data_IF_014395486193
#
_entry.id   IF_014395486193
#
_cell.length_a   1.000
_cell.length_b   1.000
_cell.length_c   1.000
_cell.angle_alpha   90.00
_cell.angle_beta   90.00
_cell.angle_gamma   90.00
#
_symmetry.space_group_name_H-M   'P 1'
#
loop_
_entity.id
_entity.type
_entity.pdbx_description
1 polymer ?
#
# COMPACT_ATOMS: atom_id res chain seq x y z
N UNK A 1 -62.77 -64.56 -27.06
CA UNK A 1 -63.10 -64.63 -28.63
C UNK A 1 -62.39 -63.22 -28.82
N UNK A 2 -61.83 -62.78 -29.86
CA UNK A 2 -61.92 -61.89 -31.08
C UNK A 2 -61.37 -60.83 -30.71
N UNK A 3 -59.55 -60.44 -30.93
CA UNK A 3 -59.23 -59.85 -31.77
C UNK A 3 -59.74 -58.70 -31.82
N UNK A 4 -59.01 -56.96 -31.79
CA UNK A 4 -58.93 -56.14 -33.23
C UNK A 4 -57.87 -54.88 -32.32
N UNK A 5 -56.68 -54.58 -32.43
CA UNK A 5 -56.09 -54.24 -33.74
C UNK A 5 -56.60 -52.73 -33.88
N UNK A 6 -56.09 -51.47 -33.95
CA UNK A 6 -55.79 -51.03 -34.37
C UNK A 6 -54.71 -49.62 -34.10
N UNK A 7 -53.37 -49.36 -34.68
CA UNK A 7 -52.86 -48.73 -34.79
C UNK A 7 -53.12 -47.48 -35.28
N UNK A 8 -52.48 -46.25 -34.55
CA UNK A 8 -52.27 -45.10 -35.29
C UNK A 8 -50.97 -43.81 -34.58
N UNK A 9 -50.17 -44.19 -35.60
CA UNK A 9 -48.74 -43.53 -35.74
C UNK A 9 -49.26 -41.90 -36.02
N UNK A 10 -48.58 -40.82 -35.13
CA UNK A 10 -48.43 -39.46 -35.65
C UNK A 10 -47.33 -39.13 -34.55
N UNK A 11 -46.22 -39.16 -35.30
CA UNK A 11 -45.09 -38.00 -34.97
C UNK A 11 -45.53 -36.86 -35.03
N UNK A 12 -44.77 -36.15 -33.94
CA UNK A 12 -45.09 -34.66 -34.26
C UNK A 12 -43.74 -34.08 -33.49
N UNK A 13 -43.03 -33.69 -34.44
CA UNK A 13 -41.78 -33.10 -33.80
C UNK A 13 -42.39 -31.42 -33.95
N UNK A 14 -41.79 -30.66 -32.32
CA UNK A 14 -41.55 -29.88 -31.92
C UNK A 14 -41.53 -29.56 -30.48
N UNK A 15 -39.87 -29.88 -30.57
CA UNK A 15 -39.35 -29.85 -29.13
C UNK A 15 -37.89 -29.27 -28.82
N UNK A 16 -37.61 -28.73 -30.19
CA UNK A 16 -36.30 -28.34 -30.23
C UNK A 16 -35.79 -26.57 -30.77
N UNK A 17 -36.73 -26.21 -30.53
CA UNK A 17 -36.61 -24.45 -30.46
C UNK A 17 -36.39 -23.61 -29.09
N UNK A 18 -36.73 -24.40 -28.32
CA UNK A 18 -36.06 -24.11 -26.72
C UNK A 18 -35.22 -24.12 -25.63
N UNK A 19 -34.14 -24.79 -27.10
CA UNK A 19 -32.85 -25.00 -25.89
C UNK A 19 -31.33 -23.81 -26.82
N UNK A 20 -31.84 -23.55 -27.66
CA UNK A 20 -30.50 -22.98 -28.78
C UNK A 20 -30.69 -21.01 -28.12
N UNK A 21 -31.35 -20.67 -27.27
CA UNK A 21 -31.82 -19.06 -26.81
C UNK A 21 -30.87 -19.24 -25.10
N UNK A 22 -30.89 -20.24 -24.52
CA UNK A 22 -29.53 -20.43 -23.29
C UNK A 22 -28.37 -20.65 -23.44
N UNK A 23 -27.59 -20.87 -24.26
CA UNK A 23 -26.08 -20.74 -24.47
C UNK A 23 -25.64 -19.34 -25.04
N UNK A 24 -26.30 -18.49 -25.68
CA UNK A 24 -26.25 -17.59 -26.19
C UNK A 24 -25.66 -16.16 -25.35
N UNK A 25 -26.45 -16.37 -24.02
CA UNK A 25 -25.70 -15.55 -23.09
C UNK A 25 -25.18 -15.42 -22.29
N UNK A 26 -23.86 -16.74 -22.31
CA UNK A 26 -22.66 -17.00 -21.21
C UNK A 26 -21.82 -16.62 -21.90
N UNK A 27 -21.49 -15.65 -22.95
CA UNK A 27 -20.05 -14.84 -23.37
C UNK A 27 -19.88 -13.30 -23.29
N UNK A 28 -20.41 -12.86 -21.90
CA UNK A 28 -20.25 -11.24 -21.69
C UNK A 28 -19.99 -11.25 -20.25
N UNK A 29 -19.36 -12.36 -19.52
CA UNK A 29 -18.49 -11.94 -18.34
C UNK A 29 -17.84 -11.20 -18.63
N UNK A 30 -17.46 -9.67 -19.62
CA UNK A 30 -16.32 -9.02 -19.15
C UNK A 30 -15.80 -8.98 -17.57
N UNK A 31 -14.85 -10.00 -17.41
CA UNK A 31 -14.21 -9.60 -16.27
C UNK A 31 -13.31 -8.36 -16.72
N UNK A 32 -14.06 -6.73 -16.67
CA UNK A 32 -12.81 -6.06 -16.01
C UNK A 32 -11.78 -6.22 -15.18
N UNK A 33 -10.81 -7.25 -15.70
CA UNK A 33 -9.23 -6.92 -15.26
C UNK A 33 -8.71 -5.37 -14.95
N UNK A 34 -9.04 -5.19 -13.63
CA UNK A 34 -8.28 -3.92 -13.53
C UNK A 34 -6.73 -3.68 -14.00
N UNK A 35 -6.60 -2.95 -14.79
CA UNK A 35 -5.29 -2.06 -15.25
C UNK A 35 -4.34 -2.11 -14.19
N UNK A 36 -2.95 -2.64 -14.36
CA UNK A 36 -2.32 -3.01 -12.74
C UNK A 36 -1.55 -1.48 -13.41
N UNK A 37 -1.50 -0.43 -12.62
CA UNK A 37 -0.68 0.89 -12.78
C UNK A 37 -0.06 0.86 -12.34
N UNK A 38 1.93 1.30 -12.69
CA UNK A 38 2.72 1.39 -11.85
C UNK A 38 2.78 2.95 -12.13
N UNK A 39 3.09 4.08 -10.91
CA UNK A 39 3.44 5.44 -10.49
C UNK A 39 4.59 5.48 -10.01
N UNK A 40 5.04 6.57 -10.68
CA UNK A 40 7.09 6.48 -9.72
C UNK A 40 6.68 7.71 -9.45
N UNK A 41 7.52 7.78 -8.21
CA UNK A 41 7.14 8.80 -6.97
C UNK A 41 8.45 9.36 -7.05
N UNK A 42 8.96 10.56 -7.27
CA UNK A 42 9.69 11.69 -7.83
C UNK A 42 10.20 11.92 -6.45
N UNK A 43 9.00 12.49 -5.56
CA UNK A 43 9.59 13.51 -4.72
C UNK A 43 7.92 13.41 -3.28
N UNK A 44 8.13 13.56 -2.17
CA UNK A 44 7.00 13.84 -1.64
C UNK A 44 6.48 15.48 -1.38
N UNK A 45 5.19 15.20 -1.95
CA UNK A 45 4.71 16.89 -1.50
C UNK A 45 4.68 17.19 -0.36
N UNK A 46 4.48 18.31 0.27
CA UNK A 46 4.95 19.36 1.70
C UNK A 46 3.04 18.65 2.19
N UNK A 47 3.27 18.62 3.86
CA UNK A 47 1.82 18.19 4.03
C UNK A 47 0.79 19.54 3.98
N UNK A 48 -0.45 18.15 3.62
CA UNK A 48 -1.61 19.45 3.36
C UNK A 48 -2.23 18.59 4.32
N UNK A 49 -4.07 19.49 4.31
CA UNK A 49 -4.94 18.70 4.84
C UNK A 49 -6.54 18.67 3.97
N UNK A 50 -5.46 18.88 2.42
CA UNK A 50 -6.31 18.44 1.77
C UNK A 50 -5.22 17.90 -0.17
N UNK A 51 -4.79 16.61 1.04
CA UNK A 51 -3.86 15.87 -0.56
C UNK A 51 -4.28 15.76 -1.24
N UNK A 52 -3.74 15.84 -2.99
CA UNK A 52 -3.74 15.27 -3.92
C UNK A 52 -4.17 13.90 -4.03
N UNK A 53 -5.33 13.86 -4.88
CA UNK A 53 -5.28 12.04 -5.10
C UNK A 53 -4.49 11.19 -5.94
N UNK A 54 -3.60 10.55 -5.43
CA UNK A 54 -2.02 10.16 -5.94
C UNK A 54 -1.34 10.16 -5.94
N UNK A 55 -1.15 11.46 -5.05
CA UNK A 55 -0.23 12.28 -5.19
C UNK A 55 0.40 11.69 -3.47
N UNK A 56 1.78 11.17 -3.62
CA UNK A 56 2.59 11.03 -2.09
C UNK A 56 3.07 12.26 -1.66
N UNK A 57 2.68 12.50 0.30
CA UNK A 57 3.20 13.42 0.62
C UNK A 57 3.41 13.35 2.24
N UNK A 58 3.90 13.79 2.69
CA UNK A 58 4.40 14.15 3.95
C UNK A 58 3.21 14.25 5.11
N UNK A 59 3.01 13.18 5.36
CA UNK A 59 1.47 12.72 6.35
C UNK A 59 1.59 13.10 7.39
N UNK A 60 2.88 12.94 8.22
CA UNK A 60 3.35 13.06 8.89
C UNK A 60 4.99 12.94 9.59
N UNK A 61 5.35 14.64 9.68
CA UNK A 61 7.05 14.36 9.65
C UNK A 61 7.38 14.88 10.74
N UNK A 62 7.38 15.19 11.65
CA UNK A 62 7.73 15.81 13.29
C UNK A 62 9.30 15.61 13.83
N UNK A 63 9.62 16.65 14.19
CA UNK A 63 10.91 17.03 15.11
C UNK A 63 12.38 16.69 14.70
N UNK A 64 13.10 15.67 14.92
CA UNK A 64 13.61 15.26 14.17
C UNK A 64 13.28 13.96 13.10
N UNK A 65 12.45 13.64 12.33
CA UNK A 65 11.77 12.88 11.36
C UNK A 65 12.37 13.51 10.09
N UNK A 66 12.52 13.03 8.71
CA UNK A 66 12.81 13.65 7.78
C UNK A 66 12.41 12.09 6.86
N UNK A 67 12.03 12.71 5.43
CA UNK A 67 11.44 12.09 4.42
C UNK A 67 11.64 12.46 3.31
N UNK A 68 12.22 11.65 2.51
CA UNK A 68 13.11 12.04 1.32
C UNK A 68 12.71 10.49 0.18
N UNK A 69 12.82 11.19 -1.95
CA UNK A 69 12.84 9.76 -2.32
C UNK A 69 14.93 9.86 -3.04
N UNK A 70 15.33 8.60 -2.82
CA UNK A 70 16.93 8.70 -3.02
C UNK A 70 16.83 8.10 -3.96
N UNK A 71 18.88 8.27 -4.48
CA UNK A 71 18.89 7.38 -5.71
C UNK A 71 20.26 6.23 -4.58
N UNK A 72 19.50 5.29 -4.76
CA UNK A 72 20.63 4.27 -4.18
C UNK A 72 21.55 3.65 -4.99
N UNK A 73 22.60 4.23 -6.09
CA UNK A 73 23.45 4.03 -6.81
C UNK A 73 24.70 4.50 -6.55
N UNK A 74 25.48 3.42 -6.03
CA UNK A 74 26.85 3.90 -5.53
C UNK A 74 26.82 3.82 -4.14
N UNK A 75 26.13 3.13 -3.51
CA UNK A 75 26.00 3.31 -2.13
C UNK A 75 26.34 2.01 -1.99
N UNK A 76 26.73 0.87 -2.32
CA UNK A 76 27.07 -0.29 -2.45
C UNK A 76 26.29 -1.02 -1.42
N UNK A 77 26.48 -2.42 -1.37
CA UNK A 77 26.14 -2.94 0.11
C UNK A 77 24.78 -4.21 -0.42
N UNK A 78 24.17 -4.71 0.73
CA UNK A 78 23.12 -5.56 0.08
C UNK A 78 21.79 -4.01 0.14
N UNK A 79 22.22 -2.57 0.61
CA UNK A 79 21.69 -1.89 0.02
C UNK A 79 20.98 -1.72 -1.21
N UNK A 80 21.88 -1.39 -2.15
CA UNK A 80 22.04 -1.16 -3.55
C UNK A 80 21.98 -2.24 -4.23
N UNK A 81 22.79 -3.60 -4.25
CA UNK A 81 22.97 -4.32 -4.96
C UNK A 81 21.54 -5.71 -4.83
N UNK A 82 20.91 -5.43 -3.69
CA UNK A 82 19.53 -6.10 -3.60
C UNK A 82 18.07 -5.30 -3.49
N UNK A 83 18.24 -4.30 -3.75
CA UNK A 83 16.96 -2.98 -3.81
C UNK A 83 15.95 -3.92 -4.89
N UNK A 84 14.81 -3.73 -4.86
CA UNK A 84 13.69 -3.04 -5.83
C UNK A 84 14.40 -2.70 -6.87
N UNK A 85 14.15 -2.99 -8.13
CA UNK A 85 14.51 -2.71 -9.41
C UNK A 85 13.30 -0.81 -9.39
N UNK A 86 13.78 0.08 -10.48
CA UNK A 86 15.59 0.09 -10.60
C UNK A 86 16.55 0.33 -9.95
N UNK A 87 16.38 1.88 -9.10
CA UNK A 87 17.52 2.33 -8.22
C UNK A 87 17.30 3.24 -7.80
N UNK A 88 15.79 3.37 -6.70
CA UNK A 88 15.68 4.70 -5.93
C UNK A 88 14.48 3.98 -5.03
N UNK A 89 14.69 4.43 -3.56
CA UNK A 89 13.99 4.28 -2.86
C UNK A 89 13.41 5.67 -1.69
N UNK A 90 12.22 5.12 -1.18
CA UNK A 90 11.99 6.06 -0.24
C UNK A 90 12.90 5.66 0.85
N UNK A 91 12.87 7.07 1.31
CA UNK A 91 13.97 6.99 3.03
C UNK A 91 13.15 7.94 3.82
N UNK A 92 12.97 6.94 5.14
CA UNK A 92 12.63 7.80 6.23
C UNK A 92 13.55 7.36 7.39
N UNK A 93 13.74 8.41 8.31
CA UNK A 93 14.59 8.43 9.13
C UNK A 93 13.79 9.80 10.23
N UNK A 94 14.25 8.36 11.86
CA UNK A 94 13.86 9.75 13.10
C UNK A 94 15.34 9.90 14.13
N UNK A 95 14.66 10.95 14.42
CA UNK A 95 16.14 10.73 15.26
C UNK A 95 15.96 10.21 16.89
N UNK A 96 16.85 10.58 17.49
CA UNK A 96 16.58 10.56 19.23
C UNK A 96 15.70 10.77 20.06
N UNK A 97 14.88 11.05 19.32
CA UNK A 97 13.92 11.47 20.74
C UNK A 97 12.34 10.89 20.75
N UNK A 98 11.88 10.52 21.15
CA UNK A 98 10.85 9.67 21.12
C UNK A 98 9.53 10.20 20.54
N UNK A 99 9.14 11.75 20.20
CA UNK A 99 8.19 12.56 19.49
C UNK A 99 8.79 12.65 18.09
N UNK A 100 9.98 11.94 17.36
CA UNK A 100 10.64 11.64 16.18
C UNK A 100 9.51 11.23 15.45
N UNK A 101 9.18 11.31 14.05
CA UNK A 101 7.45 10.74 13.12
C UNK A 101 8.45 10.85 11.95
N UNK A 102 8.35 9.67 10.98
CA UNK A 102 8.40 10.14 9.49
C UNK A 102 7.56 9.12 8.99
N UNK A 103 6.21 9.74 8.53
CA UNK A 103 5.15 9.06 8.57
C UNK A 103 5.39 9.92 6.70
N UNK A 104 4.93 9.08 5.79
CA UNK A 104 4.60 9.71 4.28
C UNK A 104 3.23 8.63 3.73
N UNK A 105 2.14 9.46 2.63
CA UNK A 105 1.16 8.79 2.45
C UNK A 105 0.82 8.69 1.10
N UNK A 106 -0.48 8.47 0.56
CA UNK A 106 -1.08 8.84 -0.51
C UNK A 106 -2.94 8.30 -0.27
N UNK A 107 -3.56 9.49 -0.32
CA UNK A 107 -5.07 9.89 -0.35
C UNK A 107 -5.12 9.28 -2.39
N UNK A 108 -6.28 8.48 -2.22
CA UNK A 108 -6.89 8.06 -3.42
C UNK A 108 -8.39 7.53 -3.34
N UNK A 109 -8.86 7.34 -4.57
CA UNK A 109 -10.34 6.87 -4.31
C UNK A 109 -10.47 5.92 -4.09
N UNK A 110 -10.08 4.86 -3.37
CA UNK A 110 -9.90 3.57 -2.48
C UNK A 110 -11.42 3.05 -2.88
N UNK A 111 -12.27 3.23 -2.17
CA UNK A 111 -13.84 3.63 -2.08
C UNK A 111 -13.91 2.45 -0.26
N UNK A 112 -14.78 1.65 -0.40
CA UNK A 112 -15.36 1.49 0.98
C UNK A 112 -14.60 0.30 1.71
N UNK A 113 -13.92 0.76 2.75
CA UNK A 113 -13.29 0.15 3.82
C UNK A 113 -13.55 -1.55 4.08
N UNK A 114 -15.20 -1.65 4.28
CA UNK A 114 -16.09 -2.72 4.55
C UNK A 114 -16.14 -3.93 3.43
N UNK A 115 -16.07 -2.93 1.88
CA UNK A 115 -15.82 -3.93 1.03
C UNK A 115 -14.09 -4.51 0.71
N UNK A 116 -13.35 -3.69 0.93
CA UNK A 116 -11.98 -4.00 0.39
C UNK A 116 -11.58 -4.68 1.28
N UNK A 117 -11.59 -4.44 2.62
CA UNK A 117 -10.88 -5.43 3.96
C UNK A 117 -11.45 -7.11 4.13
N UNK A 118 -12.62 -7.14 2.93
CA UNK A 118 -13.16 -8.06 3.12
C UNK A 118 -12.81 -8.82 1.88
N UNK A 119 -12.30 -8.34 0.63
CA UNK A 119 -11.89 -9.06 -0.42
C UNK A 119 -10.95 -10.24 -0.59
N UNK A 120 -11.42 -11.19 -1.39
CA UNK A 120 -10.36 -12.46 -1.53
C UNK A 120 -9.29 -12.08 -2.35
N UNK A 121 -9.62 -10.83 -2.61
CA UNK A 121 -8.08 -10.53 -3.86
C UNK A 121 -7.12 -9.52 -3.25
N UNK A 122 -7.27 -9.39 -1.81
CA UNK A 122 -6.97 -7.77 -1.55
C UNK A 122 -5.66 -8.28 -1.28
N UNK A 123 -4.69 -7.73 -1.76
CA UNK A 123 -3.17 -7.48 -1.58
C UNK A 123 -2.16 -6.62 -1.44
N UNK A 124 -1.84 -6.39 -0.38
CA UNK A 124 -0.72 -4.92 0.18
C UNK A 124 0.47 -5.76 -0.35
N UNK A 125 1.50 -5.10 -1.02
CA UNK A 125 3.00 -5.72 -1.33
C UNK A 125 3.58 -4.02 -0.58
N UNK A 126 4.81 -4.26 0.11
CA UNK A 126 5.85 -3.28 -0.17
C UNK A 126 7.27 -4.15 0.45
N UNK A 127 8.44 -3.38 0.02
CA UNK A 127 9.51 -3.99 0.12
C UNK A 127 10.06 -2.76 1.01
N UNK A 128 10.85 -3.21 2.36
CA UNK A 128 11.64 -2.10 3.21
C UNK A 128 12.55 -2.91 3.61
N UNK A 129 13.72 -1.85 3.70
CA UNK A 129 15.37 -1.87 3.97
C UNK A 129 15.39 -1.24 5.64
N UNK A 130 16.24 -1.77 6.63
CA UNK A 130 16.25 -1.02 7.90
C UNK A 130 18.08 -1.65 8.21
N UNK A 131 18.49 0.16 7.89
CA UNK A 131 19.90 0.09 8.17
C UNK A 131 20.37 0.11 9.59
N UNK A 132 21.13 -0.66 10.20
CA UNK A 132 22.03 -0.90 11.06
C UNK A 132 22.42 0.24 11.88
N UNK A 133 23.10 1.29 11.26
CA UNK A 133 23.67 2.13 11.60
C UNK A 133 22.66 3.77 12.36
N UNK A 134 23.23 3.68 13.77
CA UNK A 134 22.08 4.33 14.89
C UNK A 134 20.84 3.56 14.88
N UNK A 135 20.68 2.96 14.76
CA UNK A 135 19.60 1.67 15.18
C UNK A 135 19.42 1.94 16.58
N UNK A 136 18.24 2.74 17.28
CA UNK A 136 18.14 2.28 18.74
C UNK A 136 16.84 2.02 19.01
N UNK A 137 15.85 0.79 17.94
CA UNK A 137 14.70 0.13 18.33
C UNK A 137 15.02 -0.89 17.44
N UNK A 138 15.57 -2.02 17.73
CA UNK A 138 15.69 -3.32 17.11
C UNK A 138 14.05 -4.07 16.65
N UNK A 139 13.60 -3.70 17.29
CA UNK A 139 11.42 -4.12 16.87
C UNK A 139 11.12 -3.25 15.90
N UNK A 140 11.67 -2.31 15.67
CA UNK A 140 10.98 -1.02 14.62
C UNK A 140 11.47 -1.19 13.06
N UNK A 141 10.05 -1.38 12.24
CA UNK A 141 10.64 -1.72 10.66
C UNK A 141 9.51 -0.47 10.29
N UNK A 142 9.56 -0.31 9.01
CA UNK A 142 8.69 1.01 7.80
C UNK A 142 7.45 0.13 8.35
N UNK A 143 6.27 0.69 8.43
CA UNK A 143 5.02 0.33 9.14
C UNK A 143 3.84 0.39 8.13
N UNK A 144 3.01 -0.28 7.50
CA UNK A 144 1.83 0.20 6.66
C UNK A 144 1.07 0.42 7.61
N UNK A 145 0.27 1.66 7.46
CA UNK A 145 -0.63 2.40 7.87
C UNK A 145 -2.06 2.29 6.75
N UNK A 146 -3.52 2.01 7.09
CA UNK A 146 -4.76 2.29 7.00
C UNK A 146 -4.85 3.00 7.35
N UNK A 147 -5.30 4.18 6.86
CA UNK A 147 -6.36 5.42 6.98
C UNK A 147 -8.23 5.18 6.87
N UNK A 148 -8.64 5.28 8.03
CA UNK A 148 -10.19 4.87 7.67
C UNK A 148 -11.04 6.29 8.20
N UNK A 149 -11.82 6.33 7.55
CA UNK A 149 -13.07 7.59 7.64
C UNK A 149 -14.36 7.70 7.20
N UNK A 150 -15.05 7.60 8.32
CA UNK A 150 -16.80 8.37 7.58
C UNK A 150 -17.20 9.23 7.93
N UNK A 151 -16.68 10.52 7.54
CA UNK A 151 -17.43 11.89 7.56
C UNK A 151 -19.01 11.72 8.79
N UNK A 152 -19.79 11.28 8.61
CA UNK A 152 -20.86 10.88 8.56
C UNK A 152 -21.34 10.08 9.44
N UNK A 153 -20.51 9.61 10.48
CA UNK A 153 -20.53 8.78 11.27
C UNK A 153 -21.10 9.71 12.60
N UNK A 154 -21.52 8.38 13.47
CA UNK A 154 -22.60 9.32 15.09
C UNK A 154 -21.61 9.03 16.33
N UNK A 155 -20.65 8.27 15.95
CA UNK A 155 -19.45 8.63 17.00
C UNK A 155 -17.57 8.92 16.45
N UNK A 156 -17.16 8.31 16.89
CA UNK A 156 -16.13 8.36 15.87
C UNK A 156 -15.58 7.51 14.73
N UNK A 157 -16.04 8.49 14.06
CA UNK A 157 -15.33 7.78 12.57
C UNK A 157 -14.24 7.83 11.81
N UNK A 158 -12.73 7.91 12.60
CA UNK A 158 -11.71 8.09 12.26
C UNK A 158 -11.01 7.47 12.86
N UNK A 159 -9.73 6.71 11.83
CA UNK A 159 -8.67 6.14 13.06
C UNK A 159 -7.90 5.15 11.45
N UNK A 160 -6.64 4.43 12.20
CA UNK A 160 -5.80 3.90 10.97
C UNK A 160 -5.60 2.30 11.76
N UNK A 161 -5.51 1.41 10.69
CA UNK A 161 -5.17 0.49 11.30
C UNK A 161 -3.44 0.41 10.35
N UNK A 162 -2.81 -0.20 11.78
CA UNK A 162 -1.52 -0.66 11.80
C UNK A 162 -0.33 -1.94 11.86
N UNK A 163 0.12 -2.20 10.79
CA UNK A 163 1.51 -3.36 10.60
C UNK A 163 2.58 -2.83 10.79
N UNK A 164 2.91 -3.60 11.45
CA UNK A 164 4.11 -3.57 12.57
C UNK A 164 5.04 -5.42 12.59
N UNK A 165 5.40 -5.60 11.25
CA UNK A 165 5.64 -7.28 11.05
C UNK A 165 6.46 -7.85 12.33
N UNK A 166 7.24 -6.63 12.65
CA UNK A 166 8.05 -7.55 14.02
C UNK A 166 7.89 -7.44 15.79
N UNK A 167 6.93 -6.29 15.31
CA UNK A 167 6.70 -5.60 17.02
C UNK A 167 5.74 -6.61 17.25
N UNK A 168 4.74 -7.24 16.60
CA UNK A 168 3.48 -7.42 16.48
C UNK A 168 3.20 -9.35 16.62
N UNK A 169 4.15 -9.81 16.80
CA UNK A 169 4.42 -11.29 16.75
C UNK A 169 4.62 -11.56 18.19
N UNK A 170 4.26 -12.56 18.72
CA UNK A 170 4.83 -13.54 20.28
C UNK A 170 5.32 -14.77 20.41
N UNK A 171 6.92 -14.24 20.53
CA UNK A 171 7.42 -13.23 21.23
C UNK A 171 8.11 -12.25 19.96
N UNK A 172 8.26 -10.81 20.30
CA UNK A 172 8.35 -9.94 19.49
C UNK A 172 9.68 -10.93 19.00
N UNK A 173 10.33 -10.15 17.84
CA UNK A 173 11.06 -10.80 16.78
C UNK A 173 12.00 -9.19 16.00
N UNK A 174 13.28 -9.39 16.57
CA UNK A 174 13.97 -8.35 15.85
C UNK A 174 14.23 -8.11 14.31
N UNK A 175 13.92 -7.01 14.18
CA UNK A 175 14.11 -6.92 12.40
C UNK A 175 15.39 -6.94 12.18
N UNK A 176 15.37 -7.97 11.09
CA UNK A 176 16.54 -7.81 10.43
C UNK A 176 17.29 -6.95 9.43
N UNK A 177 18.70 -6.39 9.68
CA UNK A 177 19.11 -5.36 9.35
C UNK A 177 19.79 -5.23 8.30
N UNK A 178 20.25 -4.43 7.38
CA UNK A 178 21.05 -4.29 6.17
C UNK A 178 20.55 -5.47 5.09
N UNK A 179 19.01 -5.43 4.98
CA UNK A 179 18.61 -6.47 3.98
C UNK A 179 16.96 -5.83 3.71
N UNK A 180 16.65 -6.20 2.37
CA UNK A 180 15.73 -5.88 1.53
C UNK A 180 14.96 -7.21 1.85
N UNK A 181 13.68 -6.76 2.30
CA UNK A 181 12.54 -7.22 3.43
C UNK A 181 10.90 -7.15 2.63
N UNK A 182 10.85 -8.24 1.97
CA UNK A 182 9.53 -7.70 0.94
C UNK A 182 8.23 -8.67 1.99
N UNK A 183 6.96 -7.67 2.07
CA UNK A 183 6.29 -8.22 2.99
C UNK A 183 4.48 -8.36 1.69
N UNK A 184 3.49 -9.45 2.50
CA UNK A 184 2.73 -9.71 1.22
C UNK A 184 1.31 -9.64 2.54
N UNK A 185 0.49 -8.74 2.36
CA UNK A 185 -0.37 -8.76 3.31
C UNK A 185 -2.02 -9.03 2.49
N UNK A 186 -2.78 -9.87 3.20
CA UNK A 186 -4.00 -10.02 2.44
C UNK A 186 -5.14 -9.95 3.70
N UNK A 187 -6.50 -9.92 3.22
CA UNK A 187 -7.48 -9.63 3.95
C UNK A 187 -7.25 -10.90 5.39
N UNK A 188 -6.77 -11.80 5.04
CA UNK A 188 -7.01 -13.20 6.18
C UNK A 188 -5.33 -13.30 6.68
N UNK A 189 -4.38 -12.30 6.40
CA UNK A 189 -2.94 -12.40 6.63
C UNK A 189 -2.26 -11.08 7.15
N UNK A 190 -0.99 -11.31 7.80
CA UNK A 190 -0.66 -9.62 8.80
C UNK A 190 -1.46 -9.58 10.07
N UNK A 191 -1.24 -9.00 10.77
CA UNK A 191 -2.08 -8.31 12.13
C UNK A 191 -1.61 -7.25 12.21
N UNK A 192 -2.98 -6.66 12.52
CA UNK A 192 -2.90 -5.05 12.75
C UNK A 192 -3.21 -4.83 14.04
N UNK A 193 -2.85 -3.88 14.31
CA UNK A 193 -3.46 -2.96 15.61
C UNK A 193 -4.33 -1.36 15.22
N UNK A 194 -4.75 -1.38 16.05
CA UNK A 194 -6.22 -0.42 15.75
C UNK A 194 -5.84 0.86 17.11
N UNK A 195 -5.90 2.43 16.34
CA UNK A 195 -5.16 3.52 17.08
C UNK A 195 -6.56 4.20 17.86
N UNK A 196 -7.73 3.57 17.41
CA UNK A 196 -8.82 4.37 18.04
C UNK A 196 -10.18 4.57 16.69
N UNK A 197 -11.13 4.57 17.40
CA UNK A 197 -12.53 5.21 16.61
C UNK A 197 -13.18 3.55 15.99
N UNK A 198 -14.38 3.71 15.17
CA UNK A 198 -15.08 3.03 15.07
C UNK A 198 -15.29 1.51 16.20
N UNK A 199 -15.90 2.46 17.12
CA UNK A 199 -16.43 1.79 18.58
C UNK A 199 -15.69 0.87 18.97
N UNK A 200 -14.36 1.29 19.07
CA UNK A 200 -13.37 0.26 19.64
C UNK A 200 -12.52 1.23 19.47
N UNK A 201 -11.49 0.94 20.96
CA UNK A 201 -10.37 1.59 22.27
C UNK A 201 -9.08 1.36 20.86
N UNK A 202 -7.86 2.40 21.27
CA UNK A 202 -7.02 2.62 20.87
C UNK A 202 -5.94 1.54 22.00
N UNK A 203 -5.35 0.33 20.97
CA UNK A 203 -4.54 -0.85 21.01
C UNK A 203 -3.52 -0.32 21.64
N UNK A 204 -2.83 0.82 21.63
CA UNK A 204 -1.75 1.52 21.86
C UNK A 204 -0.38 0.48 21.42
N UNK A 205 -0.29 0.43 20.37
CA UNK A 205 0.35 -0.85 19.19
C UNK A 205 0.33 -1.94 19.36
N UNK A 206 -0.42 -2.50 20.75
CA UNK A 206 -0.34 -4.04 21.26
C UNK A 206 -1.83 -4.54 20.80
N UNK A 207 -2.08 -5.64 21.69
CA UNK A 207 -3.32 -6.32 21.43
C UNK A 207 -4.52 -5.33 21.71
N UNK A 208 -6.07 -6.38 21.05
CA UNK A 208 -5.66 -7.44 20.35
C UNK A 208 -5.09 -6.61 18.79
N UNK A 209 -4.65 -7.59 18.52
CA UNK A 209 -3.68 -8.02 16.66
C UNK A 209 -4.62 -9.00 15.79
N UNK A 210 -5.23 -8.02 15.27
CA UNK A 210 -6.16 -9.24 14.20
C UNK A 210 -5.70 -8.76 12.21
N UNK A 211 -6.40 -10.04 11.79
CA UNK A 211 -6.34 -9.69 10.03
C UNK A 211 -7.34 -8.13 10.38
N UNK A 212 -7.17 -7.87 8.66
CA UNK A 212 -7.90 -6.83 8.32
C UNK A 212 -9.42 -7.51 8.05
N UNK A 213 -9.87 -8.66 7.44
CA UNK A 213 -11.48 -9.26 7.52
C UNK A 213 -12.04 -9.28 9.44
N UNK A 214 -10.98 -9.83 10.07
CA UNK A 214 -11.35 -9.43 11.71
C UNK A 214 -11.50 -8.16 12.38
N UNK A 215 -10.70 -7.38 11.62
CA UNK A 215 -11.26 -5.42 12.29
C UNK A 215 -12.52 -5.67 11.30
N UNK A 216 -12.56 -5.82 10.45
CA UNK A 216 -13.71 -5.15 9.72
C UNK A 216 -15.38 -6.11 10.24
N UNK A 217 -15.07 -6.82 10.95
CA UNK A 217 -16.20 -7.70 11.76
C UNK A 217 -16.30 -7.17 13.24
N UNK A 218 -15.46 -6.27 13.58
CA UNK A 218 -15.16 -5.86 14.65
C UNK A 218 -15.82 -4.71 15.22
N UNK A 219 -15.57 -3.74 14.15
CA UNK A 219 -15.98 -2.11 14.28
C UNK A 219 -17.45 -2.22 14.01
N UNK A 220 -17.83 -1.35 14.97
CA UNK A 220 -19.14 -0.68 15.14
C UNK A 220 -19.90 -0.85 13.76
N UNK A 221 -21.48 -0.39 13.74
CA UNK A 221 -22.34 0.49 12.28
C UNK A 221 -21.40 1.57 11.82
N UNK A 222 -21.00 2.28 12.08
CA UNK A 222 -20.08 3.49 11.52
C UNK A 222 -19.64 2.97 10.24
N UNK A 223 -18.79 1.74 10.75
CA UNK A 223 -17.35 1.35 9.79
C UNK A 223 -18.04 0.78 8.62
N UNK A 224 -19.43 0.51 8.40
CA UNK A 224 -20.09 0.08 7.14
C UNK A 224 -19.91 0.99 5.79
N UNK A 225 -19.77 2.43 6.23
CA UNK A 225 -20.05 3.59 5.53
C UNK A 225 -18.70 3.98 5.00
N UNK A 226 -17.39 3.44 6.03
CA UNK A 226 -15.99 4.49 6.09
C UNK A 226 -15.65 3.85 4.54
N UNK A 227 -15.03 5.00 4.13
CA UNK A 227 -13.87 4.82 3.24
C UNK A 227 -12.33 4.55 3.87
N UNK A 228 -11.87 3.63 3.24
CA UNK A 228 -10.20 3.34 3.02
C UNK A 228 -9.89 4.91 2.30
N UNK A 229 -9.26 6.28 3.20
CA UNK A 229 -8.78 7.23 3.12
C UNK A 229 -7.51 7.19 2.36
N UNK A 230 -6.03 6.56 3.05
CA UNK A 230 -4.99 6.52 2.58
C UNK A 230 -4.18 5.18 2.96
N UNK A 231 -2.85 5.40 2.09
CA UNK A 231 -2.47 3.97 2.53
C UNK A 231 -1.18 4.79 2.62
N UNK A 232 -0.53 4.81 4.18
CA UNK A 232 0.95 5.42 4.12
C UNK A 232 2.10 4.27 5.30
N UNK A 233 3.44 4.73 4.76
CA UNK A 233 4.20 3.89 5.14
C UNK A 233 5.32 5.05 6.28
N UNK A 234 5.33 4.16 7.57
CA UNK A 234 5.76 5.32 8.62
C UNK A 234 6.63 4.68 9.71
N UNK A 235 7.43 5.24 10.07
CA UNK A 235 7.90 4.98 11.54
C UNK A 235 7.61 6.00 12.59
N UNK A 236 7.13 4.92 13.52
CA UNK A 236 6.20 5.85 14.39
C UNK A 236 6.75 6.48 15.73
N UNK A 237 6.39 7.14 16.27
CA UNK A 237 6.85 7.64 17.40
C UNK A 237 7.57 6.48 18.29
N UNK A 238 8.08 6.98 19.57
CA UNK A 238 8.86 5.71 20.30
C UNK A 238 9.89 5.33 19.45
N UNK A 239 9.73 5.20 18.27
CA UNK A 239 10.61 4.18 17.20
C UNK A 239 11.90 5.35 17.16
N UNK A 240 12.92 5.53 17.80
CA UNK A 240 14.13 6.44 17.64
C UNK A 240 15.38 5.93 16.94
N UNK A 241 16.28 6.76 16.35
CA UNK A 241 17.14 6.27 15.26
C UNK A 241 17.13 5.80 14.16
N UNK A 242 15.71 5.42 13.51
CA UNK A 242 15.73 4.35 12.22
C UNK A 242 16.07 5.26 11.19
N UNK A 243 16.46 4.44 10.69
CA UNK A 243 16.80 4.86 9.45
C UNK A 243 16.01 3.60 8.59
N UNK A 244 15.17 3.87 7.58
CA UNK A 244 14.61 3.10 7.06
C UNK A 244 14.16 3.14 5.72
N UNK A 245 14.60 2.19 4.79
CA UNK A 245 13.99 3.01 3.09
C UNK A 245 12.84 1.67 3.08
N UNK A 246 12.20 2.31 2.09
CA UNK A 246 11.03 1.23 0.97
C UNK A 246 10.65 2.01 0.03
N UNK A 247 10.13 0.93 -0.84
CA UNK A 247 9.91 0.45 -1.96
C UNK A 247 8.81 -0.08 -2.54
N UNK A 248 8.01 -0.33 -3.70
CA UNK A 248 7.34 -1.37 -4.57
C UNK A 248 5.74 -1.38 -4.07
N UNK A 249 5.47 -0.37 -3.30
CA UNK A 249 4.56 -0.59 -2.51
C UNK A 249 3.32 -0.67 -3.67
N UNK A 250 1.98 -1.79 -3.14
CA UNK A 250 1.09 -1.56 -3.76
C UNK A 250 -0.29 -2.44 -3.27
N UNK A 251 -1.36 -1.99 -3.90
CA UNK A 251 -2.50 -1.73 -3.01
C UNK A 251 -3.47 -2.49 -4.09
N UNK A 252 -4.36 -3.91 -4.12
CA UNK A 252 -4.97 -4.64 -5.08
C UNK A 252 -6.22 -5.06 -4.66
N UNK A 253 -7.35 -5.10 -5.42
CA UNK A 253 -8.52 -6.05 -4.83
C UNK A 253 -9.44 -5.86 -6.08
N UNK A 254 -10.61 -6.21 -5.92
CA UNK A 254 -11.89 -6.36 -7.09
C UNK A 254 -11.72 -4.86 -7.34
N UNK A 255 -11.26 -4.65 -8.93
CA UNK A 255 -11.64 -3.22 -9.25
C UNK A 255 -10.53 -2.34 -9.09
N UNK A 256 -9.43 -2.57 -8.26
CA UNK A 256 -8.08 -1.70 -8.43
C UNK A 256 -6.89 -2.41 -8.39
N UNK A 257 -6.04 -1.57 -8.68
CA UNK A 257 -4.65 -2.32 -8.79
C UNK A 257 -3.41 -0.83 -8.70
N UNK A 258 -2.98 -0.64 -8.16
CA UNK A 258 -1.93 0.58 -8.39
C UNK A 258 -0.44 0.02 -7.31
N UNK A 259 0.32 0.26 -8.16
CA UNK A 259 2.21 0.12 -7.66
C UNK A 259 2.59 1.67 -7.42
N UNK A 260 3.29 1.93 -6.62
CA UNK A 260 4.03 2.79 -6.81
C UNK A 260 5.70 1.93 -6.69
N UNK A 261 6.18 3.38 -7.39
CA UNK A 261 7.72 2.98 -7.30
C UNK A 261 8.38 4.35 -7.04
N UNK A 262 9.18 4.14 -5.86
CA UNK A 262 10.10 5.38 -6.01
C UNK A 262 11.31 5.82 -6.51
N UNK A 263 11.51 6.88 -6.97
CA UNK A 263 12.69 7.19 -7.95
C UNK A 263 13.13 8.52 -7.64
N UNK A 264 14.10 8.51 -6.96
CA UNK A 264 14.78 10.09 -7.25
C UNK A 264 15.24 10.74 -8.42
N UNK A 265 14.48 11.92 -8.97
CA UNK A 265 14.87 12.45 -10.36
C UNK A 265 16.45 13.15 -10.25
N UNK A 266 17.50 12.15 -11.22
CA UNK A 266 18.75 13.30 -11.28
C UNK A 266 18.68 14.06 -11.14
N UNK A 267 19.45 14.75 -10.41
CA UNK A 267 19.22 16.39 -10.54
C UNK A 267 20.45 16.52 -11.38
N UNK A 268 19.63 17.54 -12.25
CA UNK A 268 19.58 17.89 -13.37
C UNK A 268 21.00 18.22 -14.28
N UNK A 269 22.07 17.98 -14.45
CA UNK A 269 23.54 18.13 -14.39
C UNK A 269 23.86 19.29 -14.03
N UNK A 270 23.77 20.35 -13.00
CA UNK A 270 24.05 21.55 -13.24
C UNK A 270 25.85 21.55 -13.24
N UNK A 271 26.21 20.27 -12.44
CA UNK A 271 27.75 19.91 -12.62
C UNK A 271 27.81 20.18 -14.00
N UNK A 272 27.32 19.71 -15.26
CA UNK A 272 27.28 19.50 -16.60
C UNK A 272 26.97 21.03 -17.15
N UNK A 273 26.44 21.52 -16.64
CA UNK A 273 26.03 22.68 -17.24
C UNK A 273 26.90 24.02 -16.74
N UNK A 274 27.25 23.95 -15.54
CA UNK A 274 28.53 24.56 -14.86
C UNK A 274 30.05 24.24 -15.35
N UNK A 275 30.18 22.91 -15.85
CA UNK A 275 31.33 23.18 -16.52
C UNK A 275 31.10 23.36 -17.83
N UNK A 276 30.02 23.37 -18.36
CA UNK A 276 30.33 24.26 -19.79
C UNK A 276 30.23 25.57 -19.96
N UNK A 277 29.58 25.90 -18.87
CA UNK A 277 29.65 27.36 -18.52
C UNK A 277 31.35 27.70 -18.34
N UNK A 278 32.22 27.17 -17.37
CA UNK A 278 33.06 27.01 -17.09
C UNK A 278 34.30 26.91 -18.69
N UNK A 279 34.04 25.83 -19.78
CA UNK A 279 34.78 25.54 -20.30
C UNK A 279 34.38 26.79 -21.44
N UNK A 280 33.51 27.56 -21.50
CA UNK A 280 33.18 27.91 -22.65
C UNK A 280 34.05 29.86 -22.41
N UNK A 281 33.77 29.82 -20.76
CA UNK A 281 34.47 31.02 -20.22
C UNK A 281 35.97 30.98 -20.72
N UNK A 282 36.67 29.71 -20.70
CA UNK A 282 38.27 29.19 -21.06
C UNK A 282 38.47 29.67 -22.03
N UNK A 283 37.47 29.61 -22.72
CA UNK A 283 38.10 29.11 -24.32
C UNK A 283 37.35 31.06 -25.23
N UNK A 284 37.05 31.89 -24.08
CA UNK A 284 36.50 33.18 -24.74
C UNK A 284 37.93 34.05 -24.18
N UNK A 285 38.42 33.65 -23.57
CA UNK A 285 40.13 34.01 -23.24
C UNK A 285 41.36 33.94 -23.53
N UNK A 286 41.51 33.38 -24.79
CA UNK A 286 42.70 33.50 -25.82
C UNK A 286 42.97 34.81 -26.58
N UNK A 287 43.69 35.36 -26.48
CA UNK A 287 44.23 36.86 -27.05
C UNK A 287 44.07 36.88 -28.08
#
# INVERSE_FOLDING_TARGET
MSKNLLETCVTGSRSYRLILFFWMASALLMSSAAESVTLTVNEFAPYSATPSEGVWYEMKVEAGGASSTVDLSGLGGPLENNQPLPTGAALLTTGSNNADVAHVGVVDAYGKAASILTDASLQIEYSFYKGLAGDLNAYAAPAIRLTLNNPTALGDGYGSLVYEPYWQPNPMVTVPTDEWISQIITSTSGLFWWDGGFGQPNSFGGPPLRTLADWAVTFDGDFTDADLLALSVGVGSYNQGQTGYFDDVSLSYTGYDKRYNFEAIPEPSTALLVSLGVTLLGIWRKP
#
